data_IF_165170604095
#
_entry.id   IF_165170604095
#
_cell.length_a   1.000
_cell.length_b   1.000
_cell.length_c   1.000
_cell.angle_alpha   90.00
_cell.angle_beta   90.00
_cell.angle_gamma   90.00
#
_symmetry.space_group_name_H-M   'P 1'
#
loop_
_entity.id
_entity.type
_entity.pdbx_description
1 polymer ?
#
# COMPACT_ATOMS: atom_id res chain seq x y z
N UNK A 1 6.92 12.90 20.75
CA UNK A 1 6.99 11.80 19.75
C UNK A 1 7.10 10.29 20.46
N UNK A 2 7.96 10.28 20.65
CA UNK A 2 8.56 8.42 21.08
C UNK A 2 7.09 7.48 21.61
N UNK A 3 6.25 8.10 22.73
CA UNK A 3 5.14 7.08 22.77
C UNK A 3 3.92 7.08 21.68
N UNK A 4 3.94 7.67 21.34
CA UNK A 4 2.70 7.67 20.49
C UNK A 4 2.78 6.55 19.26
N UNK A 5 3.87 6.32 18.65
CA UNK A 5 4.57 5.25 17.48
C UNK A 5 4.05 4.11 18.55
N UNK A 6 4.19 3.52 19.52
CA UNK A 6 4.33 2.48 20.24
C UNK A 6 2.64 1.82 20.90
N UNK A 7 2.01 2.88 20.68
CA UNK A 7 0.08 2.60 20.75
C UNK A 7 0.15 1.63 19.65
N UNK A 8 -1.34 0.85 20.20
CA UNK A 8 -1.61 0.25 18.93
C UNK A 8 -2.76 1.21 18.28
N UNK A 9 -2.52 0.16 16.87
CA UNK A 9 -3.33 1.37 16.23
C UNK A 9 -5.13 1.35 16.67
N UNK A 10 -5.72 1.82 16.21
CA UNK A 10 -7.49 2.24 16.92
C UNK A 10 -8.03 1.44 16.12
N UNK A 11 -8.77 0.56 16.90
CA UNK A 11 -10.06 -0.41 16.18
C UNK A 11 -10.63 0.06 14.58
N UNK A 12 -11.13 1.43 14.73
CA UNK A 12 -12.02 1.80 13.38
C UNK A 12 -10.82 2.11 11.93
N UNK A 13 -9.48 2.09 12.47
CA UNK A 13 -9.22 2.11 11.35
C UNK A 13 -8.41 0.82 10.35
N UNK A 14 -9.33 -0.59 11.45
CA UNK A 14 -8.66 -1.55 10.52
C UNK A 14 -9.74 -2.00 9.47
N UNK A 15 -9.73 -2.25 8.54
CA UNK A 15 -10.83 -2.89 7.46
C UNK A 15 -10.55 -4.73 7.29
N UNK A 16 -12.03 -5.57 6.84
CA UNK A 16 -11.25 -6.81 6.71
C UNK A 16 -11.72 -7.23 5.29
N UNK A 17 -11.30 -7.81 4.80
CA UNK A 17 -11.30 -8.70 3.63
C UNK A 17 -11.51 -10.19 3.56
N UNK A 18 -12.34 -10.80 2.72
CA UNK A 18 -12.11 -12.18 2.92
C UNK A 18 -11.02 -12.66 2.57
N UNK A 19 -9.94 -13.84 2.68
CA UNK A 19 -9.06 -14.33 2.90
C UNK A 19 -9.41 -16.17 2.53
N UNK A 20 -7.78 -16.46 2.24
CA UNK A 20 -8.44 -17.70 1.76
C UNK A 20 -9.17 -18.81 3.09
N UNK A 21 -9.54 -19.68 2.76
CA UNK A 21 -10.74 -20.45 3.50
C UNK A 21 -11.58 -19.84 4.34
N UNK A 22 -11.86 -18.80 3.98
CA UNK A 22 -13.13 -18.15 4.86
C UNK A 22 -12.98 -17.07 5.97
N UNK A 23 -11.82 -17.01 6.20
CA UNK A 23 -11.15 -16.49 7.13
C UNK A 23 -11.12 -14.76 7.06
N UNK A 24 -11.82 -14.58 7.95
CA UNK A 24 -11.40 -12.36 7.63
C UNK A 24 -9.97 -12.11 8.23
N UNK A 25 -9.46 -11.45 7.30
CA UNK A 25 -7.90 -11.21 6.97
C UNK A 25 -7.90 -9.44 7.23
N UNK A 26 -7.64 -9.03 8.28
CA UNK A 26 -7.40 -7.52 8.49
C UNK A 26 -6.66 -6.66 7.67
N UNK A 27 -6.72 -5.32 7.07
CA UNK A 27 -5.90 -4.23 6.06
C UNK A 27 -5.85 -2.86 6.08
N UNK A 28 -5.12 -2.64 6.25
CA UNK A 28 -5.26 -0.98 6.46
C UNK A 28 -5.37 -0.15 4.96
N UNK A 29 -6.42 0.72 4.82
CA UNK A 29 -6.97 1.38 3.41
C UNK A 29 -5.53 2.12 3.58
N UNK A 30 -5.16 2.66 1.84
CA UNK A 30 -4.59 3.75 1.84
C UNK A 30 -5.01 5.28 2.31
N UNK A 31 -6.13 5.25 2.45
CA UNK A 31 -6.28 6.62 2.78
C UNK A 31 -6.16 6.76 4.56
N UNK A 32 -6.46 6.33 4.99
CA UNK A 32 -6.50 5.70 6.78
C UNK A 32 -4.56 5.86 6.59
N UNK A 33 -4.13 4.83 5.79
CA UNK A 33 -1.98 5.23 6.36
C UNK A 33 -1.86 6.34 5.77
N UNK A 34 -2.08 7.61 4.82
CA UNK A 34 -2.39 9.05 4.83
C UNK A 34 -2.72 9.71 6.03
N UNK A 35 -3.97 9.34 6.97
CA UNK A 35 -4.36 10.14 7.70
C UNK A 35 -3.54 9.63 9.07
N UNK A 36 -3.20 8.84 9.09
CA UNK A 36 -2.45 8.47 10.48
C UNK A 36 -0.90 8.95 10.51
N UNK A 37 -0.84 8.49 8.99
CA UNK A 37 0.91 9.88 9.07
C UNK A 37 1.08 11.13 9.06
N UNK A 38 -0.16 11.77 8.59
CA UNK A 38 -0.54 13.25 8.93
C UNK A 38 -1.03 13.58 10.35
N UNK A 39 -1.88 12.87 10.77
CA UNK A 39 -2.20 13.08 12.45
C UNK A 39 -0.54 12.53 13.48
N UNK A 40 0.62 11.81 12.91
CA UNK A 40 1.48 10.90 13.93
C UNK A 40 2.61 12.37 13.23
N UNK A 41 2.82 12.71 12.11
CA UNK A 41 4.33 13.36 11.76
C UNK A 41 3.78 14.74 11.06
N UNK A 42 2.17 15.41 11.03
CA UNK A 42 1.75 16.83 10.48
C UNK A 42 1.79 16.31 8.70
N UNK A 43 0.98 17.26 8.54
CA UNK A 43 1.17 17.25 6.43
C UNK A 43 2.51 17.52 6.01
N UNK A 44 3.33 18.25 6.77
CA UNK A 44 4.78 18.85 6.22
C UNK A 44 5.84 17.74 6.92
N UNK A 45 5.50 17.02 7.71
CA UNK A 45 6.65 16.06 8.27
C UNK A 45 7.51 14.62 7.62
N UNK A 46 6.38 14.31 6.75
CA UNK A 46 6.65 13.35 5.56
C UNK A 46 6.04 13.52 4.33
N UNK A 47 6.95 12.41 3.14
CA UNK A 47 6.65 12.45 1.62
C UNK A 47 6.90 10.99 1.36
N UNK A 48 6.04 10.91 0.32
CA UNK A 48 6.48 9.49 -0.36
C UNK A 48 6.95 10.04 -1.68
N UNK A 49 7.74 8.85 -2.18
CA UNK A 49 8.42 9.12 -3.95
C UNK A 49 8.57 7.82 -4.32
N UNK A 50 8.09 7.60 -5.38
CA UNK A 50 8.22 6.28 -6.11
C UNK A 50 9.49 6.29 -6.67
N UNK A 51 10.29 4.92 -6.42
CA UNK A 51 11.60 4.36 -6.64
C UNK A 51 11.53 4.14 -8.20
N UNK A 52 10.16 3.29 -8.07
CA UNK A 52 10.11 2.13 -9.65
C UNK A 52 9.05 2.01 -9.26
N UNK A 53 8.51 1.10 -10.70
CA UNK A 53 7.42 0.89 -10.76
C UNK A 53 7.73 -0.54 -12.26
N UNK A 54 7.48 -1.45 -11.94
CA UNK A 54 7.93 -2.90 -12.64
C UNK A 54 6.60 -2.87 -12.96
N UNK A 55 6.55 -3.58 -14.34
CA UNK A 55 5.17 -4.14 -15.37
C UNK A 55 5.60 -5.70 -14.85
N UNK A 56 5.41 -6.65 -14.61
CA UNK A 56 5.48 -7.81 -14.45
C UNK A 56 5.34 -8.80 -15.38
N UNK A 57 3.89 -8.27 -15.34
CA UNK A 57 3.24 -9.11 -17.02
C UNK A 57 2.11 -8.06 -17.58
N UNK A 58 1.91 -8.88 -18.30
CA UNK A 58 0.20 -8.04 -19.27
C UNK A 58 -0.04 -8.71 -20.00
N UNK A 59 -0.86 -9.65 -19.77
CA UNK A 59 -1.47 -10.92 -20.80
C UNK A 59 -2.62 -10.49 -21.32
N UNK A 60 -2.78 -11.13 -22.95
CA UNK A 60 -4.31 -10.86 -23.64
C UNK A 60 -4.84 -12.44 -22.80
N UNK A 61 -5.66 -12.78 -22.61
CA UNK A 61 -6.41 -14.07 -22.36
C UNK A 61 -7.16 -14.18 -23.53
N UNK A 62 -7.37 -15.66 -23.87
CA UNK A 62 -8.30 -16.11 -25.06
C UNK A 62 -9.54 -15.67 -24.99
N UNK A 63 -10.06 -15.24 -23.72
CA UNK A 63 -11.45 -14.52 -24.14
C UNK A 63 -11.40 -13.39 -24.57
N UNK A 64 -10.34 -12.43 -25.10
CA UNK A 64 -10.05 -11.07 -25.44
C UNK A 64 -9.80 -10.02 -24.23
N UNK A 65 -9.87 -10.52 -23.13
CA UNK A 65 -9.54 -9.99 -21.72
C UNK A 65 -7.88 -9.77 -21.06
N UNK A 66 -7.75 -9.02 -20.18
CA UNK A 66 -6.93 -8.55 -20.22
C UNK A 66 -7.05 -9.01 -18.57
N UNK A 67 -5.18 -9.54 -18.23
CA UNK A 67 -5.14 -9.58 -17.07
C UNK A 67 -3.34 -9.31 -16.47
N UNK A 68 -3.00 -8.14 -15.50
CA UNK A 68 -1.83 -7.66 -15.42
C UNK A 68 -1.13 -7.55 -13.85
N UNK A 69 -0.19 -8.04 -13.95
CA UNK A 69 0.64 -7.31 -12.54
C UNK A 69 2.15 -6.82 -12.73
N UNK A 70 2.11 -5.76 -11.62
CA UNK A 70 3.21 -4.93 -11.48
C UNK A 70 3.66 -4.99 -9.77
N UNK A 71 4.58 -5.03 -9.76
CA UNK A 71 5.64 -4.75 -8.61
C UNK A 71 5.86 -2.81 -8.43
N UNK A 72 6.15 -2.05 -7.28
CA UNK A 72 6.67 -0.97 -7.27
C UNK A 72 7.44 -0.99 -6.11
N UNK A 73 8.22 -0.15 -5.88
CA UNK A 73 9.82 0.30 -4.91
C UNK A 73 8.71 1.84 -4.34
N UNK A 74 8.20 1.93 -3.04
CA UNK A 74 8.15 3.45 -2.49
C UNK A 74 8.63 3.54 -1.65
N UNK A 75 9.56 4.77 -1.74
CA UNK A 75 10.40 5.27 -0.57
C UNK A 75 9.28 6.27 0.74
N UNK A 76 9.12 6.63 1.33
CA UNK A 76 8.31 7.33 2.79
C UNK A 76 10.00 7.71 3.69
N UNK A 77 9.66 9.10 3.64
CA UNK A 77 10.58 10.23 4.08
C UNK A 77 10.25 11.31 5.17
N UNK A 78 10.69 11.13 6.69
CA UNK A 78 10.62 12.04 7.17
C UNK A 78 11.60 13.10 6.96
N UNK A 79 10.92 14.17 8.06
CA UNK A 79 11.42 15.71 7.35
C UNK A 79 13.06 15.83 8.27
N UNK A 80 12.91 14.93 8.99
CA UNK A 80 14.90 14.55 9.69
C UNK A 80 15.60 13.66 9.04
N UNK A 81 15.14 13.22 8.10
CA UNK A 81 15.68 12.41 6.85
C UNK A 81 15.49 11.34 6.91
N UNK A 82 14.70 10.48 8.36
CA UNK A 82 15.03 9.47 8.62
C UNK A 82 13.93 8.62 7.17
N UNK A 83 14.12 7.62 6.82
CA UNK A 83 12.96 6.80 5.20
C UNK A 83 13.42 5.56 5.91
N UNK A 84 12.37 4.92 5.28
CA UNK A 84 12.04 3.26 4.70
C UNK A 84 11.73 3.49 3.03
N UNK A 85 12.05 2.24 2.59
CA UNK A 85 11.22 1.57 1.25
C UNK A 85 10.96 0.38 1.44
N UNK A 86 9.72 0.04 0.81
CA UNK A 86 9.38 -1.16 0.83
C UNK A 86 8.86 -1.61 -1.32
N UNK A 87 8.43 -3.22 -1.39
CA UNK A 87 7.99 -3.29 -2.42
C UNK A 87 6.33 -3.15 -2.25
N UNK A 88 6.07 -3.28 -3.11
CA UNK A 88 4.58 -3.37 -3.36
C UNK A 88 3.94 -4.13 -4.52
N UNK A 89 3.03 -5.10 -4.53
CA UNK A 89 2.21 -5.46 -5.41
C UNK A 89 1.15 -5.33 -6.10
N UNK A 90 0.42 -4.80 -7.39
CA UNK A 90 -0.81 -4.83 -7.85
C UNK A 90 -1.11 -5.18 -9.00
N UNK A 91 -2.06 -6.49 -8.86
CA UNK A 91 -2.66 -6.93 -10.13
C UNK A 91 -4.06 -6.77 -10.57
N UNK A 92 -4.35 -7.08 -11.59
CA UNK A 92 -5.65 -6.60 -12.23
C UNK A 92 -5.87 -7.74 -13.24
N UNK A 93 -6.98 -8.69 -13.41
CA UNK A 93 -7.10 -9.60 -14.03
C UNK A 93 -8.83 -9.50 -14.51
N UNK A 94 -8.62 -9.73 -15.68
CA UNK A 94 -10.18 -10.01 -16.88
C UNK A 94 -10.76 -8.71 -16.85
N UNK A 95 -9.98 -7.60 -17.18
CA UNK A 95 -10.36 -7.01 -17.36
C UNK A 95 -11.06 -6.53 -18.94
N UNK A 96 -11.55 -5.28 -19.29
CA UNK A 96 -11.99 -5.51 -20.72
C UNK A 96 -10.87 -4.45 -21.54
N UNK A 97 -9.95 -4.04 -21.25
CA UNK A 97 -8.66 -3.15 -21.84
C UNK A 97 -7.55 -3.68 -21.28
N UNK A 98 -6.51 -3.38 -22.03
CA UNK A 98 -5.22 -3.94 -21.22
C UNK A 98 -4.73 -2.17 -20.31
N UNK A 99 -5.36 -0.96 -20.95
CA UNK A 99 -4.95 0.27 -20.13
C UNK A 99 -5.98 0.08 -18.58
N UNK A 100 -7.09 -0.29 -18.66
CA UNK A 100 -7.79 -0.72 -17.41
C UNK A 100 -7.04 -1.44 -16.67
N UNK A 101 -6.58 -2.73 -16.54
CA UNK A 101 -5.55 -3.79 -16.55
C UNK A 101 -4.49 -3.27 -15.59
N UNK A 102 -3.94 -2.53 -16.55
CA UNK A 102 -2.73 -1.53 -15.92
C UNK A 102 -2.77 -0.87 -14.67
N UNK A 103 -3.64 0.44 -15.48
CA UNK A 103 -3.92 1.36 -14.36
C UNK A 103 -4.16 0.81 -13.22
N UNK A 104 -5.33 0.02 -12.86
CA UNK A 104 -5.61 -0.85 -11.70
C UNK A 104 -4.25 -1.57 -11.21
N UNK A 105 -3.55 -2.09 -11.71
CA UNK A 105 -2.59 -2.49 -11.36
C UNK A 105 -0.93 -1.76 -10.41
N UNK A 106 -0.87 -0.49 -11.60
CA UNK A 106 -0.07 -0.08 -11.09
C UNK A 106 -0.64 0.67 -9.92
N UNK A 107 -1.94 1.43 -9.52
CA UNK A 107 -2.18 2.57 -8.95
C UNK A 107 -2.26 1.32 -7.28
N UNK A 108 -2.92 0.19 -7.28
CA UNK A 108 -2.72 -0.60 -6.41
C UNK A 108 -1.30 -1.28 -5.62
N UNK A 109 -0.08 -1.24 -6.51
CA UNK A 109 1.43 -1.54 -6.45
C UNK A 109 1.31 -0.39 -5.44
N UNK A 110 1.61 0.67 -5.96
CA UNK A 110 2.31 1.71 -5.51
C UNK A 110 1.75 2.32 -3.96
N UNK A 111 0.07 1.70 -4.01
CA UNK A 111 -0.81 2.49 -2.50
C UNK A 111 -0.18 1.10 -1.41
N UNK A 112 0.42 0.17 -2.26
CA UNK A 112 0.84 -1.52 -1.33
C UNK A 112 1.86 -1.02 -0.79
N UNK A 113 2.75 -0.09 -1.90
CA UNK A 113 4.17 0.07 -1.14
C UNK A 113 4.35 1.32 -0.71
N UNK A 114 3.11 1.76 -0.69
CA UNK A 114 3.50 2.86 0.49
C UNK A 114 3.42 2.47 1.59
N UNK A 115 2.26 2.15 1.90
CA UNK A 115 1.92 1.41 3.39
C UNK A 115 2.57 0.60 4.24
N UNK A 116 3.35 -0.22 3.62
CA UNK A 116 4.45 -0.96 3.81
C UNK A 116 5.50 -0.62 4.17
N UNK A 117 5.68 0.75 3.37
CA UNK A 117 6.61 1.26 4.27
C UNK A 117 6.32 2.26 4.98
N UNK A 118 5.06 2.74 4.91
CA UNK A 118 5.00 3.80 6.48
C UNK A 118 5.01 2.79 7.36
N UNK A 119 4.69 1.44 7.80
CA UNK A 119 4.51 0.73 8.77
C UNK A 119 5.90 0.57 9.32
N UNK A 120 6.90 0.66 9.35
CA UNK A 120 8.18 0.35 9.68
C UNK A 120 8.34 1.83 10.74
N UNK A 121 7.65 2.86 10.65
CA UNK A 121 7.82 3.44 11.51
C UNK A 121 7.00 3.94 12.85
N UNK A 122 6.27 2.56 13.09
CA UNK A 122 5.47 2.69 14.16
C UNK A 122 4.14 1.37 14.37
N UNK A 123 3.81 0.82 15.36
CA UNK A 123 2.74 -0.02 15.50
C UNK A 123 1.28 0.77 15.31
N UNK A 124 1.35 2.10 15.77
CA UNK A 124 0.25 3.08 14.89
C UNK A 124 -0.17 3.02 13.46
N UNK A 125 0.97 2.95 12.58
CA UNK A 125 0.85 3.20 11.23
C UNK A 125 0.79 2.03 10.77
N UNK A 126 0.35 0.43 10.80
CA UNK A 126 -0.27 -0.79 10.39
C UNK A 126 0.95 -1.66 10.31
N UNK A 127 1.73 -1.60 11.44
CA UNK A 127 2.71 -2.61 11.64
C UNK A 127 1.70 -3.62 12.60
N UNK A 128 0.52 -3.32 13.65
CA UNK A 128 0.23 -4.76 13.79
C UNK A 128 -1.17 -5.78 13.28
N UNK A 129 -0.88 -4.79 12.23
CA UNK A 129 -1.96 -6.05 11.06
C UNK A 129 -1.96 -6.66 9.72
N UNK A 130 0.30 -6.55 9.63
CA UNK A 130 0.61 -7.46 9.15
C UNK A 130 1.41 -9.15 9.81
#
# INVERSE_FOLDING_TARGET
MHATLATHMPSDCISERQGPSGKSVPYLEAWKAIELANEHFYYNGWSSHIVEITQDYCDQLPTGRYSAGCSAIVRVILKDGAFHEDVGYGSSENQKSKGAALETAKKSAVSDAMKRAVRYFGRALGLSIY
#
